data_IF_007009983594
#
_entry.id   IF_007009983594
#
_cell.length_a   1.000
_cell.length_b   1.000
_cell.length_c   1.000
_cell.angle_alpha   90.00
_cell.angle_beta   90.00
_cell.angle_gamma   90.00
#
_symmetry.space_group_name_H-M   'P 1'
#
loop_
_entity.id
_entity.type
_entity.pdbx_description
1 polymer ?
#
# COMPACT_ATOMS: atom_id res chain seq x y z
N UNK A 1 0.93 -21.33 -36.60
CA UNK A 1 0.91 -22.11 -35.44
C UNK A 1 2.23 -22.86 -35.23
N UNK A 2 2.06 -23.01 -33.86
CA UNK A 2 3.60 -23.78 -33.57
C UNK A 2 3.29 -25.16 -33.63
N UNK A 3 4.36 -26.11 -34.06
CA UNK A 3 4.43 -27.56 -33.53
C UNK A 3 3.71 -27.60 -32.23
N UNK A 4 3.16 -29.24 -31.92
CA UNK A 4 2.77 -29.44 -30.38
C UNK A 4 4.34 -29.71 -30.06
N UNK A 5 4.88 -30.52 -30.80
CA UNK A 5 6.09 -31.66 -30.24
C UNK A 5 7.17 -30.87 -31.11
N UNK A 6 7.98 -30.34 -31.54
CA UNK A 6 9.09 -29.51 -31.62
C UNK A 6 9.04 -27.97 -32.00
N UNK A 7 7.90 -27.17 -31.28
CA UNK A 7 7.85 -25.86 -31.22
C UNK A 7 8.18 -25.16 -32.37
N UNK A 8 8.25 -25.89 -33.76
CA UNK A 8 8.89 -25.12 -35.32
C UNK A 8 7.15 -24.06 -35.51
N UNK A 9 7.12 -23.17 -36.30
CA UNK A 9 6.62 -22.64 -36.76
C UNK A 9 5.56 -22.79 -38.25
N UNK A 10 4.69 -23.61 -38.38
CA UNK A 10 3.45 -24.00 -39.32
C UNK A 10 3.08 -23.32 -39.83
N UNK A 11 3.06 -23.12 -41.36
CA UNK A 11 1.62 -22.27 -41.32
C UNK A 11 0.34 -23.09 -41.31
N UNK A 12 -0.64 -22.15 -41.39
CA UNK A 12 -2.07 -22.54 -40.74
C UNK A 12 -2.78 -23.39 -42.05
N UNK A 13 -2.01 -23.86 -43.20
CA UNK A 13 -2.97 -24.30 -44.39
C UNK A 13 -1.96 -25.74 -44.28
N UNK A 14 -1.07 -26.26 -43.47
CA UNK A 14 -0.45 -27.71 -43.04
C UNK A 14 -0.62 -27.94 -42.06
N UNK A 15 -1.55 -29.48 -42.08
CA UNK A 15 -2.00 -30.28 -41.02
C UNK A 15 -1.11 -31.39 -40.63
N UNK A 16 0.18 -31.17 -41.47
CA UNK A 16 1.34 -32.42 -40.85
C UNK A 16 2.76 -31.14 -40.90
N UNK A 17 3.58 -31.39 -40.13
CA UNK A 17 4.42 -30.56 -39.59
C UNK A 17 5.84 -31.15 -40.31
N UNK A 18 6.23 -30.32 -41.01
CA UNK A 18 7.28 -30.71 -42.06
C UNK A 18 8.78 -31.07 -41.46
N UNK A 19 8.90 -30.81 -40.85
CA UNK A 19 10.70 -31.06 -39.49
C UNK A 19 9.81 -32.21 -38.65
N UNK A 20 9.46 -32.41 -38.68
CA UNK A 20 9.15 -34.08 -37.09
C UNK A 20 7.84 -34.86 -37.72
N UNK A 21 7.14 -34.49 -38.53
CA UNK A 21 5.70 -35.52 -39.15
C UNK A 21 4.96 -35.24 -38.54
N UNK A 22 5.01 -34.70 -37.27
CA UNK A 22 3.51 -34.84 -36.05
C UNK A 22 2.44 -33.87 -36.54
N UNK A 23 1.09 -34.74 -36.98
CA UNK A 23 0.13 -33.96 -36.85
C UNK A 23 -0.83 -33.48 -36.17
N UNK A 24 -0.75 -31.97 -36.68
CA UNK A 24 -1.62 -30.80 -35.77
C UNK A 24 -3.41 -30.68 -36.70
N UNK A 25 -4.24 -31.41 -35.63
CA UNK A 25 -5.63 -30.70 -36.33
C UNK A 25 -6.00 -28.93 -35.96
N UNK A 26 -6.71 -28.96 -36.67
CA UNK A 26 -6.93 -27.38 -36.94
C UNK A 26 -8.31 -27.45 -36.19
N UNK A 27 -8.95 -26.81 -34.88
CA UNK A 27 -9.93 -26.32 -34.75
C UNK A 27 -10.44 -25.19 -35.34
N UNK A 28 -11.77 -25.12 -35.75
CA UNK A 28 -12.29 -24.01 -37.12
C UNK A 28 -12.57 -23.08 -36.17
N UNK A 29 -12.07 -22.08 -36.69
CA UNK A 29 -12.17 -20.56 -36.08
C UNK A 29 -13.56 -19.85 -37.05
N UNK A 30 -14.35 -19.00 -35.92
CA UNK A 30 -15.03 -17.89 -36.74
C UNK A 30 -14.72 -16.53 -35.89
N UNK A 31 -14.11 -15.92 -36.60
CA UNK A 31 -13.74 -14.21 -36.76
C UNK A 31 -14.86 -12.74 -35.95
N UNK A 32 -14.51 -11.78 -35.84
CA UNK A 32 -13.61 -11.38 -35.12
C UNK A 32 -14.26 -9.82 -34.60
N UNK A 33 -13.07 -9.36 -33.54
CA UNK A 33 -13.03 -7.44 -33.70
C UNK A 33 -12.36 -7.25 -32.19
N UNK A 34 -11.22 -6.59 -32.27
CA UNK A 34 -10.34 -6.16 -31.96
C UNK A 34 -11.13 -4.76 -30.57
N UNK A 35 -10.16 -5.15 -29.44
CA UNK A 35 -9.16 -3.93 -28.63
C UNK A 35 -8.44 -4.94 -27.77
N UNK A 36 -7.24 -4.43 -27.98
CA UNK A 36 -5.91 -4.73 -27.26
C UNK A 36 -5.83 -4.66 -25.96
N UNK A 37 -4.29 -4.79 -25.16
CA UNK A 37 -4.90 -5.74 -24.31
C UNK A 37 -4.76 -5.30 -22.82
N UNK A 38 -5.67 -6.01 -21.50
CA UNK A 38 -5.01 -5.31 -20.24
C UNK A 38 -5.07 -7.19 -19.93
N UNK A 39 -4.11 -7.18 -20.01
CA UNK A 39 -3.29 -8.37 -18.78
C UNK A 39 -4.73 -9.38 -18.02
N UNK A 40 -4.63 -10.86 -18.55
CA UNK A 40 -5.14 -11.85 -17.69
C UNK A 40 -3.84 -12.12 -16.91
N UNK A 41 -3.64 -11.19 -15.67
CA UNK A 41 -2.83 -12.25 -15.16
C UNK A 41 -3.05 -13.44 -14.48
N UNK A 42 -2.24 -14.49 -14.46
CA UNK A 42 -2.53 -15.99 -14.29
C UNK A 42 -2.97 -15.68 -12.54
N UNK A 43 -4.35 -16.75 -12.71
CA UNK A 43 -5.11 -16.61 -11.01
C UNK A 43 -4.03 -18.13 -10.76
N UNK A 44 -2.67 -17.15 -10.01
CA UNK A 44 -1.73 -17.66 -9.07
C UNK A 44 -2.98 -18.31 -7.85
N UNK A 45 -3.08 -19.57 -7.80
CA UNK A 45 -4.12 -19.95 -6.33
C UNK A 45 -3.56 -19.45 -4.93
N UNK A 46 -3.56 -18.20 -4.99
CA UNK A 46 -3.26 -17.30 -3.75
C UNK A 46 -3.27 -18.06 -2.16
N UNK A 47 -2.08 -18.38 -1.90
CA UNK A 47 -2.48 -19.25 -0.48
C UNK A 47 -2.04 -17.78 0.80
N UNK A 48 -2.40 -16.37 0.20
CA UNK A 48 -2.83 -15.35 1.82
C UNK A 48 -4.48 -15.45 1.35
N UNK A 49 -4.23 -15.88 3.47
CA UNK A 49 -5.65 -15.38 4.30
C UNK A 49 -6.36 -14.40 4.36
N UNK A 50 -5.89 -12.94 3.81
CA UNK A 50 -6.30 -11.87 4.18
C UNK A 50 -6.50 -11.03 2.94
N UNK A 51 -7.19 -12.29 1.45
CA UNK A 51 -6.83 -11.41 0.00
C UNK A 51 -8.48 -10.48 0.27
N UNK A 52 -8.52 -9.61 -0.68
CA UNK A 52 -9.67 -8.31 -0.54
C UNK A 52 -10.12 -7.57 1.05
N UNK A 53 -8.89 -7.92 1.96
CA UNK A 53 -9.33 -7.15 3.38
C UNK A 53 -8.40 -5.40 2.67
N UNK A 54 -9.41 -4.69 3.46
CA UNK A 54 -9.32 -2.96 3.04
C UNK A 54 -8.95 -2.59 4.44
N UNK A 55 -8.18 -1.96 4.43
CA UNK A 55 -7.98 -0.86 6.11
C UNK A 55 -7.94 0.59 5.20
N UNK A 56 -8.49 1.08 6.59
CA UNK A 56 -8.58 2.84 5.86
C UNK A 56 -8.14 3.43 7.14
N UNK A 57 -7.37 4.47 6.58
CA UNK A 57 -6.59 5.27 7.72
C UNK A 57 -6.48 6.27 7.54
N UNK A 58 -6.92 7.92 8.45
CA UNK A 58 -6.99 9.14 8.17
C UNK A 58 -5.76 9.32 9.24
N UNK A 59 -5.17 10.58 8.55
CA UNK A 59 -4.40 11.15 9.51
C UNK A 59 -4.22 12.82 9.00
N UNK A 60 -3.30 13.28 9.63
CA UNK A 60 -3.16 14.47 8.88
C UNK A 60 -1.88 14.90 8.93
N UNK A 61 -1.64 14.83 7.67
CA UNK A 61 0.30 15.05 6.97
C UNK A 61 0.31 16.88 7.46
N UNK A 62 0.69 17.19 7.87
CA UNK A 62 1.68 18.57 7.86
C UNK A 62 2.04 18.95 6.44
N UNK A 63 2.70 18.02 5.17
CA UNK A 63 2.97 18.51 4.52
C UNK A 63 1.81 19.47 3.80
N UNK A 64 0.44 18.91 3.99
CA UNK A 64 -1.04 19.64 3.14
C UNK A 64 -1.14 20.72 4.27
N UNK A 65 -0.88 21.89 3.02
CA UNK A 65 -1.43 23.24 3.73
C UNK A 65 -2.83 22.69 3.21
N UNK A 66 -3.91 22.51 3.86
CA UNK A 66 -5.26 22.42 3.46
C UNK A 66 -5.93 21.73 5.01
N UNK A 67 -6.76 22.41 5.02
CA UNK A 67 -8.16 21.97 6.32
C UNK A 67 -8.23 20.70 6.22
N UNK A 68 -7.63 19.31 5.66
CA UNK A 68 -8.72 18.01 5.00
C UNK A 68 -7.29 17.55 5.51
N UNK A 69 -7.41 16.45 6.01
CA UNK A 69 -6.77 15.13 6.51
C UNK A 69 -6.58 14.30 5.30
N UNK A 70 -5.10 13.61 5.24
CA UNK A 70 -5.23 12.58 3.99
C UNK A 70 -5.62 11.00 4.65
N UNK A 71 -6.70 10.40 3.20
CA UNK A 71 -7.10 9.28 3.87
C UNK A 71 -6.32 8.26 2.96
N UNK A 72 -6.30 7.20 3.51
CA UNK A 72 -5.51 6.01 2.71
C UNK A 72 -5.92 4.84 3.12
N UNK A 73 -6.42 3.78 1.89
CA UNK A 73 -7.31 3.37 1.58
C UNK A 73 -6.26 2.25 1.48
N UNK A 74 -5.60 1.27 1.86
CA UNK A 74 -5.06 -0.10 1.59
C UNK A 74 -5.33 -0.97 1.09
N UNK A 75 -5.88 -2.16 0.03
CA UNK A 75 -6.32 -3.23 -0.19
C UNK A 75 -5.16 -4.01 -0.27
N UNK A 76 -5.61 -5.27 0.41
CA UNK A 76 -4.69 -6.40 0.09
C UNK A 76 -4.85 -7.28 -0.99
N UNK A 77 -3.78 -7.21 -2.22
CA UNK A 77 -3.82 -8.08 -3.36
C UNK A 77 -3.31 -9.76 -2.76
N UNK A 78 -3.24 -10.19 -4.12
CA UNK A 78 -2.52 -11.70 -4.36
C UNK A 78 -1.10 -11.65 -3.42
N UNK A 79 -0.24 -10.72 -4.14
CA UNK A 79 1.29 -10.77 -3.97
C UNK A 79 1.67 -9.11 -3.67
N UNK A 80 0.25 -8.51 -3.91
CA UNK A 80 0.94 -6.69 -3.76
C UNK A 80 -0.31 -5.54 -3.18
N UNK A 81 0.25 -4.90 -2.26
CA UNK A 81 -0.40 -4.24 -1.49
C UNK A 81 -0.76 -3.12 -2.32
N UNK A 82 -2.21 -2.38 -2.62
CA UNK A 82 -2.29 -0.82 -3.28
C UNK A 82 -2.48 -0.29 -2.30
N UNK A 83 -1.89 1.01 -2.57
CA UNK A 83 -2.25 1.99 -1.60
C UNK A 83 -3.22 3.26 -2.52
N UNK A 84 -4.10 3.65 -2.40
CA UNK A 84 -5.06 4.50 -2.65
C UNK A 84 -5.14 5.85 -1.25
N UNK A 85 -4.79 7.09 -2.02
CA UNK A 85 -4.21 8.55 -1.07
C UNK A 85 -5.33 9.37 -1.80
N UNK A 86 -6.49 9.78 -0.59
CA UNK A 86 -6.68 11.16 -0.79
C UNK A 86 -5.94 11.91 0.07
N UNK A 87 -5.27 13.15 -0.91
CA UNK A 87 -5.62 13.54 -2.33
C UNK A 87 -4.22 12.99 -3.32
N UNK A 88 -4.70 12.50 -4.47
CA UNK A 88 -3.96 11.72 -5.14
C UNK A 88 -2.17 12.44 -5.64
N UNK A 89 -2.41 13.79 -5.12
CA UNK A 89 -0.39 14.15 -5.34
C UNK A 89 -0.02 13.25 -4.05
N UNK A 90 -0.28 13.14 -3.61
CA UNK A 90 0.88 11.95 -2.82
C UNK A 90 1.46 11.08 -2.77
N UNK A 91 0.53 10.37 -3.90
CA UNK A 91 0.74 8.71 -4.06
C UNK A 91 1.80 8.11 -5.18
N UNK A 92 2.81 8.69 -4.42
CA UNK A 92 4.39 8.25 -5.66
C UNK A 92 4.62 6.82 -5.35
N UNK A 93 3.72 5.86 -5.17
CA UNK A 93 3.83 4.50 -5.10
C UNK A 93 2.75 3.88 -4.83
N UNK A 94 1.50 3.59 -5.85
CA UNK A 94 0.26 3.00 -5.74
C UNK A 94 0.09 1.57 -5.90
N UNK A 95 1.27 0.54 -6.06
CA UNK A 95 1.32 -0.43 -5.96
C UNK A 95 2.49 -0.85 -5.16
N UNK A 96 2.81 -2.13 -4.08
CA UNK A 96 4.11 -2.77 -3.46
C UNK A 96 3.71 -3.87 -3.60
N UNK A 97 4.84 -4.38 -4.24
CA UNK A 97 4.44 -5.97 -4.17
C UNK A 97 5.10 -6.28 -2.36
N UNK A 98 4.61 -7.64 -1.70
CA UNK A 98 4.55 -7.92 -0.28
C UNK A 98 6.22 -8.63 -0.13
N UNK A 99 6.48 -9.18 -0.85
CA UNK A 99 8.05 -9.26 -0.97
C UNK A 99 9.36 -8.57 -0.51
N UNK A 100 8.98 -6.89 -1.33
CA UNK A 100 9.52 -5.81 -0.99
C UNK A 100 9.63 -5.66 0.06
N UNK A 101 8.66 -5.82 1.16
CA UNK A 101 8.56 -5.26 2.48
C UNK A 101 9.75 -5.88 3.33
N UNK A 102 11.13 -4.66 3.94
CA UNK A 102 11.60 -5.21 4.66
C UNK A 102 11.43 -5.18 5.85
N UNK A 103 10.91 -3.80 6.13
CA UNK A 103 10.63 -3.33 8.16
C UNK A 103 9.29 -2.47 7.85
N UNK A 104 8.20 -2.75 8.74
CA UNK A 104 7.13 -1.94 9.09
C UNK A 104 7.71 -1.13 10.37
N UNK A 105 8.01 0.27 10.50
CA UNK A 105 8.29 1.20 11.73
C UNK A 105 7.10 2.00 12.05
N UNK A 106 6.77 1.66 13.10
CA UNK A 106 5.91 2.49 13.75
C UNK A 106 6.50 3.51 14.90
N UNK A 107 6.16 5.14 14.34
CA UNK A 107 6.73 5.84 14.70
C UNK A 107 6.00 7.17 15.55
N UNK A 108 6.15 7.85 16.80
CA UNK A 108 5.15 8.52 17.57
C UNK A 108 5.26 10.27 16.53
N UNK A 109 4.41 10.51 16.12
CA UNK A 109 4.35 12.34 15.60
C UNK A 109 3.85 12.81 15.94
N UNK A 110 4.28 14.15 17.02
CA UNK A 110 3.83 15.16 17.56
C UNK A 110 3.13 16.68 16.60
N UNK A 111 2.36 17.20 16.13
CA UNK A 111 2.48 18.35 15.34
C UNK A 111 3.70 19.54 15.86
N UNK A 112 3.94 20.13 14.78
CA UNK A 112 4.48 21.14 15.50
C UNK A 112 3.93 22.20 15.88
N UNK A 113 2.88 22.50 15.92
CA UNK A 113 1.81 23.65 16.28
C UNK A 113 1.79 23.17 17.50
N UNK A 114 1.60 21.73 18.54
CA UNK A 114 1.11 21.54 19.70
C UNK A 114 2.25 21.55 20.51
N UNK A 115 3.41 20.99 20.13
CA UNK A 115 4.74 21.26 20.59
C UNK A 115 4.62 22.92 21.14
N UNK A 116 4.62 23.52 19.65
CA UNK A 116 5.10 25.27 20.17
C UNK A 116 3.56 25.44 21.30
N UNK A 117 2.37 24.95 21.18
CA UNK A 117 1.40 25.66 22.36
C UNK A 117 1.74 25.04 23.44
N UNK A 118 2.69 23.64 23.96
CA UNK A 118 3.20 23.28 24.67
C UNK A 118 3.83 23.97 25.55
N UNK A 119 5.01 24.89 24.64
CA UNK A 119 6.39 25.54 25.27
C UNK A 119 5.52 26.88 25.88
N UNK A 120 4.58 27.24 24.88
CA UNK A 120 4.14 28.27 25.25
C UNK A 120 3.34 28.75 26.75
N UNK A 121 2.57 27.71 26.84
CA UNK A 121 1.85 27.16 27.98
C UNK A 121 2.80 27.30 29.34
N UNK A 122 3.74 26.35 28.96
CA UNK A 122 4.75 26.33 29.93
C UNK A 122 5.77 27.61 30.45
N UNK A 123 5.73 28.51 29.39
CA UNK A 123 6.88 29.45 29.52
C UNK A 123 5.19 30.92 30.31
N UNK A 124 3.93 30.68 29.95
CA UNK A 124 3.38 31.52 30.49
C UNK A 124 2.67 30.99 32.43
N UNK A 125 2.77 29.71 32.38
CA UNK A 125 3.01 29.00 34.05
C UNK A 125 4.25 29.61 34.49
N UNK A 126 5.51 29.94 33.82
CA UNK A 126 6.67 30.25 34.94
C UNK A 126 6.24 31.64 35.01
N UNK A 127 5.81 32.61 34.43
CA UNK A 127 5.41 33.96 34.26
C UNK A 127 4.35 34.45 35.12
N UNK A 128 4.43 33.65 36.37
CA UNK A 128 2.96 33.73 37.11
C UNK A 128 1.55 33.55 36.81
N UNK A 129 1.28 32.83 35.55
CA UNK A 129 -0.29 31.94 34.76
C UNK A 129 -0.76 31.62 35.98
N UNK A 130 -1.60 31.36 35.66
CA UNK A 130 -1.98 30.29 37.02
C UNK A 130 -1.71 28.93 36.80
N UNK A 131 -2.40 28.24 37.29
CA UNK A 131 -2.46 26.76 37.69
C UNK A 131 -2.75 26.22 35.93
N UNK A 132 -4.40 26.43 35.93
CA UNK A 132 -4.74 26.49 34.31
C UNK A 132 -3.60 26.33 33.36
N UNK A 133 -2.68 27.64 33.23
CA UNK A 133 -1.62 27.04 32.31
C UNK A 133 -1.20 26.18 32.03
N UNK A 134 -0.56 25.34 33.56
CA UNK A 134 -0.21 23.96 33.45
C UNK A 134 -0.83 22.38 32.62
N UNK A 135 -2.10 23.16 33.01
CA UNK A 135 -3.09 21.86 32.42
C UNK A 135 -2.92 22.02 30.64
N UNK A 136 -2.66 23.19 30.07
CA UNK A 136 -3.02 23.12 28.84
C UNK A 136 -1.77 22.36 28.22
N UNK A 137 -0.33 22.23 28.61
CA UNK A 137 0.44 21.09 28.17
C UNK A 137 0.33 20.01 28.41
N UNK A 138 -0.63 19.53 29.28
CA UNK A 138 -0.86 18.17 29.82
C UNK A 138 -1.97 17.49 28.65
N UNK A 139 -2.89 18.30 28.89
CA UNK A 139 -3.92 18.56 27.48
C UNK A 139 -3.84 17.93 25.87
N UNK A 140 -2.62 18.68 25.72
CA UNK A 140 -2.31 18.96 24.36
C UNK A 140 -1.76 17.50 24.56
N UNK A 141 -0.51 17.20 25.30
CA UNK A 141 0.38 15.98 25.06
C UNK A 141 -0.65 14.78 25.19
N UNK A 142 -1.89 14.60 26.11
CA UNK A 142 -2.89 13.69 25.94
C UNK A 142 -3.79 13.44 24.80
N UNK A 143 -4.08 14.71 24.76
CA UNK A 143 -5.29 14.52 23.66
C UNK A 143 -4.70 14.38 21.54
N UNK A 144 -3.63 14.70 21.45
CA UNK A 144 -3.06 14.89 20.08
C UNK A 144 -1.97 14.13 20.12
N UNK A 145 -1.93 13.00 19.84
CA UNK A 145 -1.03 11.66 19.59
C UNK A 145 -1.09 11.37 18.61
N UNK A 146 -0.44 11.82 17.40
CA UNK A 146 -1.03 11.19 15.83
C UNK A 146 -0.23 10.49 15.83
N UNK A 147 0.18 8.64 15.03
CA UNK A 147 1.09 8.23 15.13
C UNK A 147 1.16 8.03 13.23
N UNK A 148 2.57 7.90 12.95
CA UNK A 148 2.89 7.43 11.85
C UNK A 148 3.53 5.82 11.46
N UNK A 149 3.26 5.44 10.31
CA UNK A 149 3.96 4.32 10.14
C UNK A 149 4.77 4.16 8.81
N UNK A 150 5.98 4.08 9.17
CA UNK A 150 7.03 3.85 8.22
C UNK A 150 7.20 2.50 7.33
N UNK A 151 6.83 2.32 6.34
CA UNK A 151 6.81 1.26 5.57
C UNK A 151 8.54 1.17 4.38
N UNK A 152 9.44 0.66 5.13
CA UNK A 152 10.90 0.43 4.53
C UNK A 152 10.70 -0.67 3.35
N UNK A 153 11.41 -0.54 1.85
CA UNK A 153 11.18 -1.36 0.49
C UNK A 153 12.32 -1.38 0.00
N UNK A 154 12.43 -2.72 -0.29
CA UNK A 154 13.88 -2.65 -0.37
C UNK A 154 14.39 -2.16 -2.01
N UNK A 155 14.11 -1.44 -2.25
CA UNK A 155 14.62 -0.40 -3.40
C UNK A 155 15.53 0.99 -2.72
N UNK A 156 14.83 0.71 -1.06
CA UNK A 156 15.39 2.18 -0.34
C UNK A 156 14.50 2.65 -0.14
N UNK A 157 13.26 2.98 -1.13
CA UNK A 157 11.93 3.96 -0.64
C UNK A 157 11.31 3.72 0.54
N UNK A 158 11.03 4.84 1.67
CA UNK A 158 10.36 4.73 2.50
C UNK A 158 8.48 5.36 1.98
N UNK A 159 7.82 4.59 2.40
CA UNK A 159 6.38 4.59 2.23
C UNK A 159 6.09 5.16 3.83
N UNK A 160 5.53 6.80 3.71
CA UNK A 160 4.74 6.79 5.29
C UNK A 160 2.77 7.25 5.22
N UNK A 161 2.44 6.34 5.87
CA UNK A 161 1.38 6.48 6.28
C UNK A 161 0.57 7.01 7.12
N UNK A 162 -0.28 7.88 7.15
CA UNK A 162 -0.58 8.70 8.84
C UNK A 162 -1.66 7.78 9.72
N UNK A 163 -1.90 7.60 10.92
CA UNK A 163 -3.34 7.18 11.13
C UNK A 163 -3.66 7.27 12.81
N UNK A 164 -4.84 8.00 13.04
CA UNK A 164 -4.91 8.46 14.41
C UNK A 164 -5.09 7.33 15.51
N UNK A 165 -5.48 6.13 14.64
CA UNK A 165 -6.50 5.36 15.56
C UNK A 165 -5.13 4.38 15.71
N UNK A 166 -5.07 3.71 16.92
CA UNK A 166 -3.83 2.54 17.51
C UNK A 166 -3.90 1.22 17.04
N UNK A 167 -5.43 0.93 17.00
CA UNK A 167 -5.67 -0.49 17.06
C UNK A 167 -5.87 -0.97 15.59
N UNK A 168 -6.21 -0.08 14.72
CA UNK A 168 -6.32 -0.13 13.05
C UNK A 168 -4.74 -0.37 12.28
N UNK A 169 -3.70 -0.24 12.92
CA UNK A 169 -2.17 0.13 13.08
C UNK A 169 -1.73 -1.10 13.32
N UNK A 170 -1.89 -1.47 14.49
CA UNK A 170 -1.16 -2.84 15.44
C UNK A 170 -1.95 -3.94 14.30
N UNK A 171 -3.57 -3.85 14.03
CA UNK A 171 -4.30 -4.80 13.41
C UNK A 171 -3.62 -5.05 11.94
N UNK A 172 -3.33 -4.05 11.36
CA UNK A 172 -2.37 -4.00 9.88
C UNK A 172 -1.09 -4.48 10.07
N UNK A 173 -0.32 -4.14 10.82
CA UNK A 173 1.22 -4.61 11.48
C UNK A 173 1.09 -6.26 11.63
N UNK A 174 -0.06 -6.17 12.60
CA UNK A 174 -0.08 -8.16 12.77
C UNK A 174 -0.50 -8.72 11.53
N UNK A 175 -1.02 -8.88 11.20
CA UNK A 175 -1.36 -9.16 9.47
C UNK A 175 -0.37 -8.98 8.30
N UNK A 176 0.46 -8.43 8.47
CA UNK A 176 1.50 -7.99 7.39
C UNK A 176 2.70 -8.71 8.27
N UNK A 177 2.82 -9.43 9.16
CA UNK A 177 3.60 -10.00 10.34
C UNK A 177 3.38 -11.58 9.64
N UNK A 178 1.94 -11.72 9.55
CA UNK A 178 2.02 -13.40 9.21
C UNK A 178 2.18 -13.59 7.69
N UNK A 179 2.01 -12.68 6.63
CA UNK A 179 1.93 -13.08 5.26
C UNK A 179 3.54 -13.03 4.70
N UNK A 180 4.02 -11.77 5.42
CA UNK A 180 5.51 -11.29 5.49
C UNK A 180 6.43 -11.96 6.99
N UNK A 181 7.54 -12.82 5.93
CA UNK A 181 8.51 -13.19 7.01
C UNK A 181 9.60 -11.96 8.17
N UNK A 182 8.79 -11.02 7.97
CA UNK A 182 9.34 -9.72 8.86
C UNK A 182 9.39 -10.10 10.39
N UNK A 183 11.01 -10.06 10.88
CA UNK A 183 10.69 -10.74 12.32
C UNK A 183 10.62 -8.93 13.21
#
# INVERSE_FOLDING_TARGET
MLCKNCGANIGSETSECPYCGTRNEQEPTQQAANVAPVQKAEIQKSSNPLLGKEYAFSGNDLIIRGRWGVKYNVTVGEDRLNFETVPAKKNKLPAVMLEDIMAIQESFHMRTFNIVLATLGILCGLAGGGIWCWLIPVVVFLLYRERKMKIHLRNGNILTIYSDNKGSIIEFIDDMRKITKIK
#
